data_IF_713495650770
#
_entry.id   IF_713495650770
#
_cell.length_a   1.000
_cell.length_b   1.000
_cell.length_c   1.000
_cell.angle_alpha   90.00
_cell.angle_beta   90.00
_cell.angle_gamma   90.00
#
_symmetry.space_group_name_H-M   'P 1'
#
loop_
_entity.id
_entity.type
_entity.pdbx_description
1 polymer ?
#
# COMPACT_ATOMS: atom_id res chain seq x y z
N UNK A 1 1.66 -15.99 -18.35
CA UNK A 1 1.76 -17.37 -17.01
C UNK A 1 1.88 -16.84 -15.69
N UNK A 2 1.25 -17.58 -15.31
CA UNK A 2 0.67 -17.44 -13.74
C UNK A 2 2.44 -17.87 -12.92
N UNK A 3 2.76 -16.91 -11.95
CA UNK A 3 3.61 -16.75 -11.52
C UNK A 3 4.24 -17.89 -10.37
N UNK A 4 5.45 -18.61 -10.56
CA UNK A 4 5.05 -19.76 -9.13
C UNK A 4 4.87 -18.92 -8.17
N UNK A 5 5.27 -17.37 -7.55
CA UNK A 5 4.86 -17.33 -6.94
C UNK A 5 3.15 -17.39 -5.85
N UNK A 6 2.83 -17.26 -6.94
CA UNK A 6 1.24 -17.08 -6.68
C UNK A 6 0.48 -18.29 -6.07
N UNK A 7 1.38 -19.33 -7.04
CA UNK A 7 0.93 -20.94 -6.26
C UNK A 7 1.26 -21.25 -4.98
N UNK A 8 2.26 -20.48 -4.06
CA UNK A 8 2.49 -20.41 -2.47
C UNK A 8 1.63 -19.74 -2.36
N UNK A 9 1.11 -18.30 -2.20
CA UNK A 9 -0.10 -18.43 -1.33
C UNK A 9 -1.17 -19.06 -1.34
N UNK A 10 -1.47 -19.88 -2.31
CA UNK A 10 -3.11 -20.66 -2.75
C UNK A 10 -2.87 -21.88 -1.60
N UNK A 11 -1.23 -22.10 -1.09
CA UNK A 11 -0.91 -23.63 -0.84
C UNK A 11 -0.67 -23.18 1.00
N UNK A 12 -0.67 -21.78 1.26
CA UNK A 12 -0.52 -21.32 2.52
C UNK A 12 -1.46 -21.28 3.66
N UNK A 13 -1.72 -22.05 4.55
CA UNK A 13 -2.61 -21.91 5.70
C UNK A 13 -1.89 -21.30 6.97
N UNK A 14 -2.28 -20.34 6.93
CA UNK A 14 -1.73 -19.56 8.29
C UNK A 14 -3.17 -19.01 9.30
N UNK A 15 -2.69 -20.05 10.88
CA UNK A 15 -3.04 -19.55 11.58
C UNK A 15 -3.67 -17.93 12.23
N UNK A 16 -5.13 -18.09 12.25
CA UNK A 16 -5.16 -16.78 13.01
C UNK A 16 -3.84 -15.78 13.90
N UNK A 17 -3.54 -16.37 14.45
CA UNK A 17 -2.48 -15.71 15.83
C UNK A 17 -1.03 -15.90 15.40
N UNK A 18 -1.27 -16.21 14.12
CA UNK A 18 0.53 -16.23 13.29
C UNK A 18 0.73 -15.01 12.49
N UNK A 19 1.77 -14.67 12.94
CA UNK A 19 2.25 -13.49 11.89
C UNK A 19 2.79 -13.87 10.58
N UNK A 20 2.18 -13.01 9.30
CA UNK A 20 2.74 -13.10 7.86
C UNK A 20 3.59 -12.31 7.71
N UNK A 21 4.71 -12.57 7.44
CA UNK A 21 6.30 -11.64 6.79
C UNK A 21 6.41 -12.03 5.44
N UNK A 22 5.90 -11.34 4.27
CA UNK A 22 6.21 -11.34 2.95
C UNK A 22 7.07 -10.53 2.51
N UNK A 23 8.46 -10.56 1.76
CA UNK A 23 8.97 -9.78 1.27
C UNK A 23 9.25 -10.12 -0.61
N UNK A 24 8.73 -9.14 -1.36
CA UNK A 24 9.36 -9.14 -2.69
C UNK A 24 10.34 -8.70 -3.04
N UNK A 25 10.97 -9.29 -3.87
CA UNK A 25 12.11 -8.71 -4.70
C UNK A 25 12.17 -8.50 -5.72
N UNK A 26 12.20 -7.61 -6.79
CA UNK A 26 12.49 -7.68 -7.94
C UNK A 26 13.82 -7.18 -8.43
N UNK A 27 14.59 -7.54 -8.90
CA UNK A 27 16.49 -6.92 -9.21
C UNK A 27 16.30 -7.28 -10.69
N UNK A 28 15.49 -6.13 -11.40
CA UNK A 28 16.21 -6.59 -13.23
C UNK A 28 16.88 -5.37 -13.57
N UNK A 29 17.92 -6.47 -13.79
CA UNK A 29 19.42 -5.26 -14.16
C UNK A 29 19.09 -4.46 -15.10
N UNK A 30 19.91 -3.23 -14.63
CA UNK A 30 19.68 -2.12 -15.55
C UNK A 30 20.11 -2.07 -16.31
N UNK A 31 20.65 -2.60 -17.25
CA UNK A 31 20.99 -2.80 -18.45
C UNK A 31 20.31 -2.69 -19.71
N UNK A 32 18.54 -3.43 -18.98
CA UNK A 32 17.52 -3.82 -20.03
C UNK A 32 16.05 -2.83 -19.98
N UNK A 33 16.54 -1.87 -18.98
CA UNK A 33 14.97 -1.43 -18.90
C UNK A 33 14.12 -0.48 -19.79
N UNK A 34 15.03 -0.62 -21.14
CA UNK A 34 13.67 0.34 -22.02
C UNK A 34 12.94 -1.01 -22.74
N UNK A 35 12.82 -2.16 -22.34
CA UNK A 35 12.02 -3.14 -23.45
C UNK A 35 10.93 -3.60 -22.04
N UNK A 36 11.27 -3.86 -21.17
CA UNK A 36 10.01 -4.84 -19.61
C UNK A 36 9.59 -3.52 -19.51
N UNK A 37 8.53 -2.37 -19.82
CA UNK A 37 8.05 -1.63 -19.40
C UNK A 37 6.94 -2.59 -19.71
N UNK A 38 5.99 -2.41 -18.31
CA UNK A 38 4.81 -3.33 -17.78
C UNK A 38 5.36 -4.92 -17.75
N UNK A 39 6.10 -5.47 -16.44
CA UNK A 39 5.40 -6.87 -16.08
C UNK A 39 3.76 -6.51 -15.90
N UNK A 40 2.78 -7.31 -16.04
CA UNK A 40 1.54 -6.94 -15.58
C UNK A 40 1.41 -6.91 -14.21
N UNK A 41 1.40 -6.22 -13.31
CA UNK A 41 0.68 -6.01 -11.90
C UNK A 41 0.53 -7.63 -12.00
N UNK A 42 0.75 -8.20 -11.03
CA UNK A 42 0.27 -9.63 -10.25
C UNK A 42 -1.52 -9.90 -10.18
N UNK A 43 -2.00 -10.46 -11.18
CA UNK A 43 -3.18 -10.44 -11.31
C UNK A 43 -3.89 -11.59 -10.19
N UNK A 44 -4.10 -11.18 -9.04
CA UNK A 44 -4.54 -12.09 -8.34
C UNK A 44 -6.02 -12.31 -8.45
N UNK A 45 -6.67 -13.02 -9.09
CA UNK A 45 -7.82 -13.04 -8.81
C UNK A 45 -8.60 -14.09 -7.77
N UNK A 46 -8.65 -14.12 -7.07
CA UNK A 46 -8.79 -15.71 -5.86
C UNK A 46 -8.19 -14.66 -4.28
N UNK A 47 -9.31 -14.50 -3.89
CA UNK A 47 -9.16 -14.61 -2.26
C UNK A 47 -8.58 -15.91 -1.29
N UNK A 48 -7.90 -15.76 -0.88
CA UNK A 48 -6.92 -16.87 0.20
C UNK A 48 -7.51 -17.35 1.36
N UNK A 49 -8.30 -18.07 1.11
CA UNK A 49 -9.08 -18.56 2.19
C UNK A 49 -8.49 -19.11 3.57
N UNK A 50 -7.28 -19.73 3.11
CA UNK A 50 -6.16 -19.95 4.14
C UNK A 50 -5.22 -19.15 4.81
N UNK A 51 -5.44 -17.60 4.32
CA UNK A 51 -4.77 -16.47 4.74
C UNK A 51 -5.60 -16.04 6.43
N UNK A 52 -5.84 -16.63 7.18
CA UNK A 52 -7.48 -16.05 8.13
C UNK A 52 -7.04 -14.94 9.22
N UNK A 53 -5.36 -14.80 9.61
CA UNK A 53 -4.75 -13.92 10.26
C UNK A 53 -4.78 -12.33 9.62
N UNK A 54 -5.20 -12.44 8.12
CA UNK A 54 -5.42 -10.88 7.66
C UNK A 54 -6.77 -10.43 7.63
N UNK A 55 -7.78 -11.18 7.73
CA UNK A 55 -8.89 -10.76 8.50
C UNK A 55 -9.37 -10.13 9.52
N UNK A 56 -8.07 -10.29 10.27
CA UNK A 56 -7.66 -9.47 11.45
C UNK A 56 -7.28 -8.07 11.42
N UNK A 57 -6.59 -8.07 10.26
CA UNK A 57 -6.20 -6.65 10.17
C UNK A 57 -7.29 -5.45 9.47
N UNK A 58 -6.83 -4.41 10.55
CA UNK A 58 -8.23 -3.33 10.67
C UNK A 58 -7.61 -1.80 10.06
N UNK A 59 -6.07 -2.04 10.17
CA UNK A 59 -4.57 -0.59 9.92
C UNK A 59 -3.86 -1.25 9.09
N UNK A 60 -3.53 -0.29 8.50
CA UNK A 60 -2.17 -0.29 7.23
C UNK A 60 -2.00 0.98 7.77
N UNK A 61 -0.32 0.52 8.06
CA UNK A 61 0.58 1.94 7.56
C UNK A 61 1.37 1.39 6.62
N UNK A 62 1.64 2.25 5.63
CA UNK A 62 2.83 2.30 4.02
C UNK A 62 3.28 3.11 4.52
N UNK A 63 4.62 2.54 4.27
CA UNK A 63 5.62 3.58 4.70
C UNK A 63 6.38 3.25 2.96
N UNK A 64 6.72 4.41 2.37
CA UNK A 64 7.69 4.69 1.42
C UNK A 64 9.17 5.45 2.19
N UNK A 65 10.35 4.78 1.72
CA UNK A 65 11.42 4.55 2.16
C UNK A 65 12.41 5.65 1.05
N UNK A 66 12.30 4.73 -0.25
CA UNK A 66 12.46 5.56 -1.51
C UNK A 66 11.94 5.23 -2.92
N UNK A 67 12.03 5.18 -3.96
CA UNK A 67 10.79 5.31 -4.82
C UNK A 67 11.52 3.47 -5.41
N UNK A 68 11.81 2.85 -4.89
CA UNK A 68 12.31 1.44 -4.69
C UNK A 68 11.92 0.84 -3.92
N UNK A 69 11.12 1.31 -2.47
CA UNK A 69 11.12 0.93 -1.40
C UNK A 69 9.71 0.83 -1.25
N UNK A 70 9.16 -0.25 -0.32
CA UNK A 70 7.70 0.07 0.24
C UNK A 70 7.24 -0.68 1.23
N UNK A 71 7.40 -0.76 2.37
CA UNK A 71 6.83 -1.40 3.59
C UNK A 71 5.81 -0.93 3.71
N UNK A 72 5.23 -2.11 4.16
CA UNK A 72 3.94 -2.50 4.75
C UNK A 72 3.36 -2.72 6.40
N UNK A 73 3.07 -2.26 7.06
CA UNK A 73 2.39 -3.31 8.40
C UNK A 73 1.05 -3.07 8.64
N UNK A 74 0.60 -4.08 8.90
CA UNK A 74 -1.16 -4.62 9.36
C UNK A 74 -0.99 -4.35 10.85
N UNK A 75 -1.86 -3.94 11.43
CA UNK A 75 -2.67 -3.99 12.89
C UNK A 75 -3.87 -4.64 13.44
N UNK A 76 -4.16 -5.35 13.70
CA UNK A 76 -5.65 -5.52 14.83
C UNK A 76 -6.29 -4.08 15.29
N UNK A 77 -7.54 -3.88 15.59
CA UNK A 77 -8.32 -2.69 16.22
C UNK A 77 -8.05 -3.43 17.80
N UNK A 78 -7.27 -4.22 18.66
CA UNK A 78 -7.14 -4.86 19.43
C UNK A 78 -5.56 -3.95 20.26
N UNK A 79 -4.77 -3.09 19.43
CA UNK A 79 -3.60 -2.30 19.37
C UNK A 79 -2.30 -2.63 18.78
N UNK A 80 -1.46 -1.61 19.01
CA UNK A 80 -0.49 -1.67 17.82
C UNK A 80 1.03 -2.62 18.28
N UNK A 81 0.63 -3.34 19.48
CA UNK A 81 1.65 -4.71 19.58
C UNK A 81 1.60 -5.71 18.77
N UNK A 82 -0.29 -5.93 18.36
CA UNK A 82 -0.53 -6.80 17.28
C UNK A 82 -0.31 -6.82 16.38
N UNK A 83 1.10 -7.13 15.17
CA UNK A 83 0.80 -7.05 14.20
C UNK A 83 1.11 -8.11 13.32
N UNK A 84 -0.15 -8.82 12.98
CA UNK A 84 -0.22 -10.30 12.33
C UNK A 84 0.33 -10.12 10.92
N UNK A 85 0.48 -8.62 9.98
CA UNK A 85 0.95 -8.69 8.76
C UNK A 85 2.03 -7.65 8.16
N UNK A 86 3.19 -7.96 7.80
CA UNK A 86 4.20 -7.47 7.15
C UNK A 86 4.39 -7.87 5.59
N UNK A 87 4.58 -6.43 4.85
CA UNK A 87 4.60 -6.63 3.57
C UNK A 87 5.97 -5.69 3.05
N UNK A 88 6.78 -6.46 2.24
CA UNK A 88 7.90 -5.17 2.20
C UNK A 88 8.22 -5.84 0.81
N UNK A 89 8.05 -4.45 -0.32
CA UNK A 89 8.18 -4.75 -1.81
C UNK A 89 9.21 -3.67 -1.70
N UNK A 90 10.63 -4.42 -2.85
CA UNK A 90 11.58 -3.58 -3.56
C UNK A 90 12.08 -3.96 -5.26
N UNK A 91 11.59 -3.03 -5.81
CA UNK A 91 11.75 -2.99 -7.11
C UNK A 91 12.30 -1.92 -7.43
N UNK A 92 13.07 -1.74 -8.57
CA UNK A 92 13.75 -1.13 -9.69
C UNK A 92 13.26 0.21 -9.63
N UNK A 93 11.47 0.04 -9.66
CA UNK A 93 10.94 1.06 -9.94
C UNK A 93 9.44 1.18 -9.69
N UNK A 94 9.04 2.50 -9.29
CA UNK A 94 7.12 2.12 -8.67
C UNK A 94 6.65 1.33 -7.59
N UNK A 95 7.82 1.03 -6.83
CA UNK A 95 7.68 -0.03 -5.69
C UNK A 95 6.04 0.46 -4.54
N UNK A 96 6.05 1.73 -4.72
CA UNK A 96 4.27 1.70 -3.81
C UNK A 96 3.09 1.53 -4.41
N UNK A 97 3.06 1.56 -6.31
CA UNK A 97 2.31 1.68 -6.76
C UNK A 97 1.94 -0.33 -6.80
N UNK A 98 3.06 -1.42 -6.86
CA UNK A 98 3.46 -2.37 -7.52
C UNK A 98 2.68 -2.95 -5.78
N UNK A 99 3.10 -2.10 -4.40
CA UNK A 99 2.63 -2.59 -3.13
C UNK A 99 0.77 -2.58 -3.16
N UNK A 100 0.32 -1.70 -3.36
CA UNK A 100 -0.73 -0.85 -3.62
C UNK A 100 -1.91 -2.10 -4.74
N UNK A 101 -1.22 -2.52 -5.81
CA UNK A 101 -2.07 -3.45 -6.38
C UNK A 101 -1.53 -4.64 -5.96
N UNK A 102 -1.13 -4.90 -4.94
CA UNK A 102 -0.79 -6.44 -4.67
C UNK A 102 -1.71 -6.49 -3.52
N UNK A 103 -1.69 -5.29 -2.26
CA UNK A 103 -2.64 -5.32 -1.29
C UNK A 103 -3.90 -5.99 -1.63
N UNK A 104 -4.97 -5.21 -2.10
CA UNK A 104 -5.88 -6.03 -2.33
C UNK A 104 -6.32 -7.01 -2.74
N UNK A 105 -6.07 -7.75 -3.91
CA UNK A 105 -6.50 -8.94 -4.60
C UNK A 105 -5.63 -10.11 -3.74
N UNK A 106 -4.55 -9.45 -2.94
CA UNK A 106 -3.85 -11.21 -2.14
C UNK A 106 -4.46 -10.98 -0.87
N UNK A 107 -4.84 -9.86 -0.46
CA UNK A 107 -4.62 -9.83 1.33
C UNK A 107 -5.81 -8.86 1.47
N UNK A 108 -7.03 -9.05 1.15
CA UNK A 108 -8.63 -8.78 1.30
C UNK A 108 -8.53 -8.30 2.50
N UNK A 109 -8.29 -6.96 3.18
CA UNK A 109 -8.38 -6.50 4.18
C UNK A 109 -9.61 -5.73 4.47
N UNK A 110 -10.45 -6.08 5.72
CA UNK A 110 -11.56 -5.64 5.95
C UNK A 110 -11.20 -3.64 6.74
N UNK A 111 -10.58 -3.25 5.75
CA UNK A 111 -9.56 -1.90 6.06
C UNK A 111 -10.44 -1.00 6.51
N UNK A 112 -10.04 -0.41 8.00
CA UNK A 112 -10.81 0.79 8.67
C UNK A 112 -10.16 1.85 8.45
N UNK A 113 -8.82 1.74 8.70
CA UNK A 113 -7.41 3.29 8.73
C UNK A 113 -6.54 2.73 7.96
N UNK A 114 -5.69 3.80 7.12
CA UNK A 114 -4.70 3.72 6.05
C UNK A 114 -3.86 5.17 7.06
N UNK A 115 -2.24 5.07 6.91
CA UNK A 115 -1.93 5.78 7.24
C UNK A 115 -0.80 5.85 6.29
N UNK A 116 -0.35 6.45 5.91
CA UNK A 116 0.51 6.79 4.33
C UNK A 116 1.92 7.92 4.81
N UNK A 117 2.79 7.36 4.97
CA UNK A 117 3.93 8.20 5.65
C UNK A 117 5.01 7.63 4.52
N UNK A 118 5.84 9.49 4.20
CA UNK A 118 7.23 9.13 3.27
C UNK A 118 8.42 9.42 4.07
N UNK A 119 9.33 8.97 4.04
CA UNK A 119 10.63 9.40 4.63
C UNK A 119 11.85 9.82 3.86
N UNK A 120 11.47 10.09 2.54
CA UNK A 120 12.40 10.72 1.71
C UNK A 120 12.49 12.49 2.59
N UNK A 121 13.68 12.84 2.02
CA UNK A 121 14.13 14.01 3.05
C UNK A 121 13.01 15.01 2.30
N UNK A 122 13.33 16.03 2.95
CA UNK A 122 12.56 17.59 2.60
C UNK A 122 13.27 17.68 1.74
N UNK A 123 12.26 18.16 0.21
CA UNK A 123 12.93 18.59 -0.66
C UNK A 123 13.38 17.66 -1.96
N UNK A 124 13.04 16.41 -2.13
CA UNK A 124 12.90 15.71 -3.19
C UNK A 124 11.69 15.66 -3.68
N UNK A 125 10.96 15.84 -5.22
CA UNK A 125 10.10 15.15 -5.85
C UNK A 125 9.77 13.70 -5.83
N UNK A 126 8.88 12.81 -4.85
CA UNK A 126 8.78 11.25 -4.19
C UNK A 126 8.77 10.94 -6.27
N UNK A 127 9.92 10.60 -6.57
CA UNK A 127 9.67 9.74 -7.49
C UNK A 127 9.32 8.40 -7.23
N UNK A 128 8.30 7.84 -7.51
CA UNK A 128 7.14 6.73 -7.43
C UNK A 128 5.96 6.40 -6.95
N UNK A 129 5.75 7.61 -6.40
CA UNK A 129 4.19 7.75 -6.02
C UNK A 129 3.56 8.22 -7.08
N UNK A 130 2.54 6.99 -7.47
CA UNK A 130 1.21 7.11 -8.60
C UNK A 130 -0.09 7.28 -7.67
N UNK A 131 -0.53 8.51 -7.92
CA UNK A 131 -1.87 8.72 -7.41
C UNK A 131 -2.86 8.10 -8.04
N UNK A 132 -2.74 7.26 -9.24
CA UNK A 132 -4.20 6.97 -9.44
C UNK A 132 -3.91 5.41 -9.12
N UNK A 133 -3.25 4.67 -8.88
CA UNK A 133 -3.21 3.30 -7.78
C UNK A 133 -3.64 3.65 -6.13
N UNK A 134 -3.56 4.70 -5.91
CA UNK A 134 -3.51 4.77 -4.28
C UNK A 134 -5.61 5.17 -5.07
N UNK A 135 -5.70 6.05 -5.60
CA UNK A 135 -7.48 6.38 -6.04
C UNK A 135 -7.84 4.80 -5.96
N UNK A 136 -7.27 3.82 -6.97
CA UNK A 136 -7.76 2.29 -7.33
C UNK A 136 -7.85 1.70 -5.74
N UNK A 137 -6.56 2.08 -5.28
CA UNK A 137 -6.44 1.39 -3.80
C UNK A 137 -7.60 1.58 -3.39
N UNK A 138 -7.91 2.68 -3.02
CA UNK A 138 -9.39 3.40 -2.29
C UNK A 138 -10.81 2.63 -2.30
N UNK A 139 -10.76 2.92 -3.63
CA UNK A 139 -11.90 2.42 -4.04
C UNK A 139 -12.31 1.12 -3.89
N UNK A 140 -11.36 0.05 -3.67
CA UNK A 140 -11.40 -1.18 -3.63
C UNK A 140 -11.50 -1.79 -1.49
N UNK A 141 -11.19 -0.40 -1.32
CA UNK A 141 -11.39 -0.39 0.50
C UNK A 141 -12.49 0.47 1.23
N UNK A 142 -14.09 0.23 0.66
CA UNK A 142 -15.25 1.65 1.32
C UNK A 142 -15.32 1.64 2.78
N UNK A 143 -14.73 0.15 3.08
CA UNK A 143 -14.82 0.69 4.61
C UNK A 143 -13.82 0.96 5.30
N UNK A 144 -12.65 1.91 4.62
CA UNK A 144 -11.72 2.91 5.32
C UNK A 144 -12.39 4.49 5.88
N UNK A 145 -12.59 4.69 7.19
CA UNK A 145 -13.06 5.61 7.96
C UNK A 145 -11.75 6.65 8.09
N UNK A 146 -10.60 6.19 8.16
CA UNK A 146 -9.78 7.19 8.45
C UNK A 146 -8.32 6.88 7.93
N UNK A 147 -7.61 8.12 6.97
CA UNK A 147 -7.06 8.34 6.12
C UNK A 147 -5.75 9.27 7.13
N UNK A 148 -4.80 8.85 7.18
CA UNK A 148 -3.21 9.60 7.66
C UNK A 148 -2.38 9.72 6.59
N UNK A 149 -2.30 11.11 6.57
CA UNK A 149 -0.41 11.66 5.59
C UNK A 149 0.38 12.12 6.47
N UNK A 150 1.52 11.39 6.88
CA UNK A 150 2.46 12.19 7.33
C UNK A 150 3.63 11.86 6.30
N UNK A 151 4.45 13.12 6.40
CA UNK A 151 5.05 13.84 5.29
C UNK A 151 5.03 13.12 3.81
N UNK A 152 3.69 12.79 3.35
CA UNK A 152 3.43 12.42 1.88
C UNK A 152 3.19 13.62 1.01
N UNK A 153 3.48 13.67 -0.44
CA UNK A 153 3.86 14.14 -1.48
C UNK A 153 2.48 14.96 -0.97
N UNK A 154 1.98 16.29 -1.61
CA UNK A 154 1.13 16.93 -1.85
C UNK A 154 0.53 16.76 -3.24
N UNK A 155 0.91 16.80 -4.40
CA UNK A 155 0.76 16.21 -5.24
C UNK A 155 -0.54 14.64 -5.38
N UNK A 156 -0.20 13.88 -4.74
CA UNK A 156 -0.99 12.83 -4.31
C UNK A 156 -2.32 12.88 -3.24
N UNK A 157 -1.83 14.08 -2.56
CA UNK A 157 -2.99 14.27 -1.51
C UNK A 157 -4.08 15.34 -2.46
N UNK A 158 -3.64 15.77 -3.07
CA UNK A 158 -4.44 16.68 -4.11
C UNK A 158 -5.63 15.98 -4.79
N UNK A 159 -5.14 14.68 -5.14
CA UNK A 159 -5.89 13.79 -6.37
C UNK A 159 -7.28 13.17 -5.61
N UNK A 160 -6.35 13.35 -4.14
CA UNK A 160 -7.70 12.94 -3.20
C UNK A 160 -9.09 14.20 -3.04
N UNK A 161 -8.44 15.22 -3.37
CA UNK A 161 -9.18 16.40 -2.64
C UNK A 161 -10.38 16.87 -4.19
N UNK A 162 -9.45 16.36 -5.57
CA UNK A 162 -10.05 16.21 -6.83
C UNK A 162 -11.64 15.45 -6.79
N UNK A 163 -10.73 14.08 -6.32
CA UNK A 163 -11.34 12.99 -6.61
C UNK A 163 -12.66 12.96 -4.98
N UNK A 164 -13.74 13.41 -5.05
CA UNK A 164 -14.20 13.44 -4.19
C UNK A 164 -14.34 12.40 -3.00
N UNK A 165 -14.14 12.60 -1.41
CA UNK A 165 -13.53 11.56 -0.66
C UNK A 165 -14.89 10.57 -0.24
N UNK A 166 -15.83 11.02 -0.99
CA UNK A 166 -17.35 10.38 -0.59
C UNK A 166 -17.56 9.30 -1.35
N UNK A 167 -16.34 9.62 -2.84
CA UNK A 167 -16.80 8.64 -3.72
C UNK A 167 -16.34 7.63 -3.93
N UNK A 168 -14.71 7.53 -2.88
CA UNK A 168 -13.52 6.59 -2.70
C UNK A 168 -13.90 5.73 -1.83
N UNK A 169 -14.02 6.80 -0.17
CA UNK A 169 -13.69 5.68 0.90
C UNK A 169 -15.40 6.41 1.47
N UNK A 170 -16.89 5.72 1.41
CA UNK A 170 -18.01 6.33 1.80
C UNK A 170 -18.23 6.65 3.29
N UNK A 171 -17.76 5.70 3.77
CA UNK A 171 -17.34 5.64 5.50
C UNK A 171 -16.11 6.89 6.11
N UNK A 172 -15.70 7.43 4.93
CA UNK A 172 -14.77 8.26 5.73
C UNK A 172 -15.18 9.41 6.68
N UNK A 173 -14.79 9.21 8.18
CA UNK A 173 -14.66 10.22 9.06
C UNK A 173 -14.16 11.02 9.38
N UNK A 174 -12.43 10.57 9.11
CA UNK A 174 -11.02 11.42 9.82
C UNK A 174 -10.26 11.51 8.90
N UNK A 175 -9.71 12.64 8.03
CA UNK A 175 -8.99 12.29 7.25
C UNK A 175 -7.86 13.39 7.89
N UNK A 176 -6.78 13.29 7.84
CA UNK A 176 -5.60 13.76 8.68
C UNK A 176 -4.33 14.01 7.36
N UNK A 177 -4.59 15.35 7.17
CA UNK A 177 -3.83 15.94 5.79
C UNK A 177 -2.31 16.50 6.74
N UNK A 178 -1.12 16.46 6.12
CA UNK A 178 -0.27 16.99 6.84
C UNK A 178 -0.41 18.14 6.83
N UNK A 179 -0.57 18.92 8.11
CA UNK A 179 0.26 20.62 8.55
C UNK A 179 1.22 20.69 8.11
N UNK A 180 1.15 21.91 7.06
CA UNK A 180 1.94 22.21 5.80
C UNK A 180 2.65 23.27 6.73
N UNK A 181 3.96 23.09 6.68
CA UNK A 181 5.44 23.85 6.97
C UNK A 181 5.47 24.61 5.38
N UNK A 182 5.19 25.52 5.43
CA UNK A 182 5.61 26.99 4.62
C UNK A 182 5.01 27.08 3.20
N UNK A 183 4.21 27.65 2.69
CA UNK A 183 4.88 28.79 1.95
C UNK A 183 4.88 30.41 2.51
N UNK A 184 6.10 30.75 2.52
CA UNK A 184 6.22 32.30 2.43
C UNK A 184 5.71 32.57 1.41
N UNK A 185 4.75 33.56 1.23
CA UNK A 185 4.48 34.09 -0.10
C UNK A 185 5.32 35.64 0.53
N UNK A 186 6.28 35.93 -0.87
CA UNK A 186 7.20 37.35 -0.67
C UNK A 186 5.97 38.15 -1.16
#
# INVERSE_FOLDING_TARGET
MDWPQYHILDSLVVPPASVLGLTVSSYVSTRFEVLLGAEPLPRFTHSYPGLQNIFTVKHLLIRLDNANECYVEGYTSEGSECRPFFFNMRMGHRAFAYALATLYPCFPMPLESLALSNLLSPGEPPEGVDPAALVSFLRRNPLTRKLEFESFPASAIQVLKITLTRHLCPRLVNCMLPTAPWISVN
#
